data_IF_483227471081
#
_entry.id   IF_483227471081
#
_cell.length_a   1.000
_cell.length_b   1.000
_cell.length_c   1.000
_cell.angle_alpha   90.00
_cell.angle_beta   90.00
_cell.angle_gamma   90.00
#
_symmetry.space_group_name_H-M   'P 1'
#
loop_
_entity.id
_entity.type
_entity.pdbx_description
1 polymer ?
#
# COMPACT_ATOMS: atom_id res chain seq x y z
N UNK A 1 -8.66 -15.59 15.23
CA UNK A 1 -7.96 -14.33 14.64
C UNK A 1 -7.15 -15.34 13.41
N UNK A 2 -6.97 -14.49 12.35
CA UNK A 2 -6.07 -14.96 11.12
C UNK A 2 -4.59 -15.02 11.49
N UNK A 3 -3.93 -16.45 11.97
CA UNK A 3 -2.54 -16.38 11.88
C UNK A 3 -1.72 -15.68 11.32
N UNK A 4 -1.49 -14.48 11.62
CA UNK A 4 -0.58 -13.61 10.50
C UNK A 4 0.77 -14.41 10.38
N UNK A 5 1.45 -13.85 9.40
CA UNK A 5 2.75 -14.94 9.08
C UNK A 5 3.79 -14.03 8.69
N UNK A 6 5.20 -13.78 9.48
CA UNK A 6 6.15 -13.18 8.70
C UNK A 6 7.57 -13.88 8.21
N UNK A 7 8.07 -13.47 7.54
CA UNK A 7 9.36 -13.94 6.92
C UNK A 7 10.42 -12.74 6.90
N UNK A 8 11.66 -13.41 7.60
CA UNK A 8 12.77 -12.71 7.80
C UNK A 8 13.75 -12.93 6.97
N UNK A 9 14.15 -12.53 5.83
CA UNK A 9 15.42 -12.60 5.07
C UNK A 9 16.62 -11.97 5.16
N UNK A 10 17.72 -12.93 5.86
CA UNK A 10 18.80 -12.37 6.41
C UNK A 10 19.93 -12.55 5.23
N UNK A 11 20.75 -11.39 5.86
CA UNK A 11 21.78 -11.34 5.04
C UNK A 11 23.42 -12.37 5.65
N UNK A 12 23.16 -12.61 6.38
CA UNK A 12 24.16 -13.08 7.77
C UNK A 12 23.60 -14.57 8.40
N UNK A 13 24.17 -15.42 8.14
CA UNK A 13 23.57 -16.62 8.69
C UNK A 13 23.65 -16.70 10.72
N UNK A 14 24.76 -15.98 10.98
CA UNK A 14 25.06 -15.20 12.41
C UNK A 14 23.42 -14.70 13.05
N UNK A 15 22.83 -13.84 12.36
CA UNK A 15 21.46 -13.21 12.70
C UNK A 15 20.47 -14.08 12.60
N UNK A 16 20.03 -15.47 12.25
CA UNK A 16 19.07 -16.22 12.55
C UNK A 16 19.36 -16.65 13.59
N UNK A 17 20.68 -16.85 14.43
CA UNK A 17 20.70 -17.43 15.85
C UNK A 17 20.01 -16.16 16.51
N UNK A 18 20.56 -15.03 16.57
CA UNK A 18 20.41 -14.06 17.59
C UNK A 18 18.79 -13.86 17.45
N UNK A 19 18.25 -14.14 16.08
CA UNK A 19 16.86 -13.84 15.80
C UNK A 19 15.91 -15.05 16.61
N UNK A 20 16.40 -16.21 16.52
CA UNK A 20 15.94 -17.04 17.18
C UNK A 20 15.64 -17.25 18.43
N UNK A 21 16.75 -16.61 19.29
CA UNK A 21 16.05 -16.05 21.01
C UNK A 21 15.52 -15.39 20.90
N UNK A 22 14.68 -14.50 19.28
CA UNK A 22 13.76 -13.21 20.34
C UNK A 22 12.60 -13.96 19.43
N UNK A 23 12.24 -15.36 18.69
CA UNK A 23 10.91 -15.53 18.67
C UNK A 23 9.51 -15.07 18.69
N UNK A 24 9.17 -15.66 20.21
CA UNK A 24 8.46 -15.30 20.85
C UNK A 24 7.81 -13.41 21.22
N UNK A 25 9.16 -12.78 21.08
CA UNK A 25 9.07 -11.66 21.03
C UNK A 25 9.19 -10.50 20.12
N UNK A 26 9.49 -11.18 19.00
CA UNK A 26 8.95 -10.21 17.63
C UNK A 26 8.56 -10.52 16.46
N UNK A 27 7.44 -11.51 16.90
CA UNK A 27 6.70 -12.31 16.01
C UNK A 27 7.54 -13.32 14.54
N UNK A 28 8.15 -13.79 14.82
CA UNK A 28 9.13 -14.04 13.67
C UNK A 28 8.77 -15.39 13.49
N UNK A 29 7.74 -16.17 12.40
CA UNK A 29 7.51 -16.92 11.66
C UNK A 29 8.74 -17.72 11.16
N UNK A 30 9.05 -17.09 10.04
CA UNK A 30 10.13 -18.25 9.03
C UNK A 30 11.21 -17.20 9.19
N UNK A 31 12.50 -17.61 8.89
CA UNK A 31 13.61 -17.10 8.98
C UNK A 31 14.90 -17.63 7.58
N UNK A 32 15.02 -17.18 6.58
CA UNK A 32 15.64 -17.94 5.48
C UNK A 32 16.57 -16.58 5.21
N UNK A 33 18.19 -17.70 4.94
CA UNK A 33 19.30 -17.48 4.33
C UNK A 33 18.88 -16.62 3.34
N UNK A 34 19.12 -15.59 2.98
CA UNK A 34 19.09 -15.14 1.35
C UNK A 34 19.63 -15.83 0.50
N UNK A 35 21.13 -16.18 0.17
CA UNK A 35 21.74 -17.01 -0.60
C UNK A 35 21.09 -18.22 -0.88
N UNK A 36 20.24 -18.54 0.17
CA UNK A 36 19.58 -20.19 0.17
C UNK A 36 17.78 -20.02 0.13
N UNK A 37 17.67 -18.79 -0.22
CA UNK A 37 16.43 -18.01 -0.29
C UNK A 37 15.63 -18.33 -1.77
N UNK A 38 14.62 -19.41 -1.61
CA UNK A 38 13.83 -20.00 -3.28
C UNK A 38 12.55 -19.02 -2.79
N UNK A 39 12.80 -17.80 -3.49
CA UNK A 39 11.26 -17.11 -2.93
C UNK A 39 10.28 -17.47 -3.78
N UNK A 40 10.36 -18.79 -4.55
CA UNK A 40 9.43 -18.81 -5.48
C UNK A 40 8.89 -20.33 -4.41
N UNK A 41 9.53 -20.82 -3.28
CA UNK A 41 8.97 -22.33 -2.86
C UNK A 41 8.73 -21.15 -0.94
N UNK A 42 8.82 -19.51 -1.31
CA UNK A 42 8.59 -19.48 0.25
C UNK A 42 7.18 -19.29 0.32
N UNK A 43 6.51 -19.84 1.57
CA UNK A 43 4.89 -19.78 1.98
C UNK A 43 4.61 -18.49 1.67
N UNK A 44 3.09 -18.35 1.61
CA UNK A 44 2.64 -17.19 1.79
C UNK A 44 2.89 -16.58 3.18
N UNK A 45 3.25 -16.07 3.25
CA UNK A 45 3.44 -14.97 4.34
C UNK A 45 2.42 -12.93 4.12
N UNK A 46 2.68 -12.30 5.00
CA UNK A 46 1.93 -11.15 5.47
C UNK A 46 2.99 -9.83 5.48
N UNK A 47 3.61 -10.13 6.14
CA UNK A 47 5.23 -9.39 6.30
C UNK A 47 6.62 -9.72 5.91
N UNK A 48 7.02 -9.18 4.73
CA UNK A 48 8.66 -9.46 5.16
C UNK A 48 9.49 -8.73 5.83
N UNK A 49 10.37 -9.22 6.61
CA UNK A 49 11.69 -8.22 6.84
C UNK A 49 12.84 -8.81 6.15
N UNK A 50 13.51 -7.36 5.89
CA UNK A 50 15.06 -7.33 4.87
C UNK A 50 15.82 -7.37 6.07
N UNK A 51 16.31 -8.09 7.05
CA UNK A 51 17.46 -7.86 7.75
C UNK A 51 18.77 -7.76 7.18
N UNK A 52 19.56 -6.84 7.05
CA UNK A 52 20.87 -6.48 6.29
C UNK A 52 22.02 -5.92 7.15
N UNK A 53 23.23 -5.90 6.00
CA UNK A 53 24.03 -5.82 7.30
C UNK A 53 24.91 -4.21 6.49
N UNK A 54 25.05 -3.50 7.45
CA UNK A 54 25.04 -1.61 6.56
C UNK A 54 26.12 -1.51 5.42
N UNK A 55 27.65 -2.35 5.62
CA UNK A 55 28.39 -2.78 5.05
C UNK A 55 28.35 -3.34 3.77
N UNK A 56 26.94 -3.97 3.62
CA UNK A 56 26.38 -4.54 1.84
C UNK A 56 25.22 -3.97 1.41
N UNK A 57 24.81 -2.97 1.70
CA UNK A 57 23.71 -1.99 1.30
C UNK A 57 24.10 -1.67 -0.33
N UNK A 58 23.10 -2.06 -0.87
CA UNK A 58 23.34 -1.85 -2.26
C UNK A 58 23.67 -2.80 -2.89
N UNK A 59 23.64 -4.23 -2.48
CA UNK A 59 23.88 -6.12 -3.12
C UNK A 59 23.04 -5.41 -4.18
N UNK A 60 23.47 -6.04 -5.61
CA UNK A 60 22.70 -6.27 -6.66
C UNK A 60 21.88 -7.85 -6.20
N UNK A 61 22.09 -8.51 -5.38
CA UNK A 61 21.49 -9.87 -5.58
C UNK A 61 20.21 -9.22 -4.55
N UNK A 62 20.20 -8.53 -3.32
CA UNK A 62 19.37 -8.01 -2.55
C UNK A 62 17.90 -7.68 -3.17
N UNK A 63 18.78 -6.46 -3.93
CA UNK A 63 17.52 -5.97 -5.74
C UNK A 63 16.44 -6.63 -6.11
N UNK A 64 17.57 -7.48 -6.74
CA UNK A 64 16.81 -8.16 -7.56
C UNK A 64 15.47 -9.91 -6.55
N UNK A 65 16.18 -10.26 -5.05
CA UNK A 65 15.14 -10.22 -4.20
C UNK A 65 13.83 -9.84 -4.20
N UNK A 66 13.96 -8.17 -3.63
CA UNK A 66 12.73 -7.72 -3.38
C UNK A 66 12.13 -7.48 -4.83
N UNK A 67 12.55 -7.43 -6.08
CA UNK A 67 11.59 -7.73 -6.79
C UNK A 67 11.26 -8.50 -7.05
N UNK A 68 11.51 -10.07 -6.71
CA UNK A 68 10.84 -11.31 -7.03
C UNK A 68 9.83 -11.10 -5.96
N UNK A 69 10.23 -11.20 -5.06
CA UNK A 69 9.14 -10.49 -4.02
C UNK A 69 8.08 -9.55 -4.60
N UNK A 70 8.25 -9.07 -4.92
CA UNK A 70 7.34 -7.85 -5.45
C UNK A 70 6.77 -8.42 -7.08
N UNK A 71 7.12 -9.45 -7.52
CA UNK A 71 6.33 -10.35 -8.44
C UNK A 71 5.06 -10.97 -7.75
N UNK A 72 5.60 -11.22 -6.88
CA UNK A 72 4.70 -12.32 -6.01
C UNK A 72 3.63 -11.24 -5.00
N UNK A 73 3.79 -10.08 -4.57
CA UNK A 73 3.19 -9.24 -3.87
C UNK A 73 2.99 -7.79 -4.88
N UNK A 74 2.16 -7.47 -4.74
CA UNK A 74 1.53 -5.93 -5.29
C UNK A 74 2.23 -5.09 -4.67
N UNK A 75 1.79 -5.50 -2.65
CA UNK A 75 2.26 -4.19 -1.75
C UNK A 75 3.29 -4.44 -1.65
N UNK A 76 4.10 -3.24 -1.66
CA UNK A 76 5.18 -2.60 -0.76
C UNK A 76 5.82 -2.67 0.31
N UNK A 77 4.31 -1.86 0.58
CA UNK A 77 4.23 -1.49 2.38
C UNK A 77 4.75 -2.37 3.43
N UNK A 78 4.05 -3.98 2.79
CA UNK A 78 4.32 -5.23 3.38
C UNK A 78 5.83 -5.63 3.77
N UNK A 79 6.36 -4.70 3.26
CA UNK A 79 8.37 -5.01 3.14
C UNK A 79 9.19 -4.19 3.83
N UNK A 80 9.71 -4.82 4.73
CA UNK A 80 10.13 -3.87 5.77
C UNK A 80 11.47 -3.98 5.90
N UNK A 81 12.44 -3.05 5.67
CA UNK A 81 14.01 -3.12 5.78
C UNK A 81 14.76 -2.71 7.04
N UNK A 82 15.39 -3.84 7.92
CA UNK A 82 16.12 -3.55 9.08
C UNK A 82 17.39 -3.24 8.85
N UNK A 83 18.38 -2.92 8.92
CA UNK A 83 19.78 -2.20 9.19
C UNK A 83 20.05 -3.10 10.53
N UNK A 84 20.95 -3.80 10.53
CA UNK A 84 21.44 -4.23 11.38
C UNK A 84 22.88 -3.93 11.77
N UNK A 85 23.53 -4.41 12.96
CA UNK A 85 24.75 -4.37 13.53
C UNK A 85 25.16 -2.95 13.63
N UNK A 86 24.04 -1.93 13.75
CA UNK A 86 23.86 -0.28 13.84
C UNK A 86 24.63 0.27 14.96
N UNK A 87 25.55 -0.82 16.05
CA UNK A 87 26.14 -0.48 17.22
C UNK A 87 27.48 -0.39 16.55
N UNK A 88 27.59 -0.52 15.78
CA UNK A 88 28.84 -0.75 14.86
C UNK A 88 29.48 1.18 13.69
N UNK A 89 27.95 1.70 13.92
CA UNK A 89 28.12 2.85 12.94
C UNK A 89 28.15 3.92 13.89
N UNK A 90 28.57 5.09 13.50
CA UNK A 90 28.34 6.48 14.10
C UNK A 90 26.92 7.22 13.49
N UNK A 91 26.39 8.20 14.04
CA UNK A 91 25.09 8.84 13.60
C UNK A 91 25.62 9.44 12.30
N UNK A 92 26.37 9.81 12.12
CA UNK A 92 26.74 10.26 10.33
C UNK A 92 26.73 9.14 9.53
N UNK A 93 27.53 7.94 9.83
CA UNK A 93 27.21 6.55 9.23
C UNK A 93 25.78 6.08 8.97
N UNK A 94 25.54 5.94 10.05
CA UNK A 94 23.73 5.49 9.96
C UNK A 94 22.88 6.52 9.29
N UNK A 95 22.83 7.71 9.24
CA UNK A 95 22.40 8.49 8.10
C UNK A 95 22.52 8.35 7.06
N UNK A 96 24.07 7.86 6.56
CA UNK A 96 24.73 7.98 5.06
C UNK A 96 24.15 6.50 4.65
N UNK A 97 24.36 5.14 5.62
CA UNK A 97 23.53 3.77 4.96
C UNK A 97 22.00 4.58 4.76
N UNK A 98 21.08 4.91 5.63
CA UNK A 98 20.16 5.16 5.50
C UNK A 98 19.78 5.83 4.25
N UNK A 99 20.57 6.59 3.74
CA UNK A 99 20.49 7.62 2.43
C UNK A 99 20.55 6.64 1.08
N UNK A 100 22.14 5.57 1.54
CA UNK A 100 21.98 4.94 0.26
C UNK A 100 21.00 4.12 -0.21
N UNK A 101 20.75 2.98 1.13
CA UNK A 101 19.63 2.22 0.92
C UNK A 101 18.56 2.75 0.56
N UNK A 102 18.00 3.66 0.63
CA UNK A 102 16.90 4.34 0.30
C UNK A 102 17.20 5.00 -1.40
N UNK A 103 18.03 5.49 -1.80
CA UNK A 103 18.32 5.45 -3.12
C UNK A 103 18.10 4.33 -4.25
N UNK A 104 19.22 2.92 -3.74
CA UNK A 104 19.33 1.81 -4.00
C UNK A 104 18.09 0.96 -4.42
N UNK A 105 16.80 1.41 -3.79
CA UNK A 105 15.96 0.68 -3.40
C UNK A 105 14.71 1.44 -4.24
N UNK A 106 15.02 3.35 -4.41
CA UNK A 106 13.89 3.85 -5.28
C UNK A 106 13.40 3.64 -6.64
N UNK A 107 14.16 2.48 -7.63
CA UNK A 107 13.90 2.32 -8.83
C UNK A 107 13.24 1.04 -8.55
N UNK A 108 12.81 0.53 -7.43
CA UNK A 108 11.83 -0.44 -7.35
C UNK A 108 10.96 -0.77 -6.41
N UNK A 109 11.09 0.20 -4.80
CA UNK A 109 10.24 0.46 -4.10
C UNK A 109 10.47 2.57 -3.67
N UNK A 110 9.17 2.92 -3.76
CA UNK A 110 8.79 4.36 -3.80
C UNK A 110 9.07 4.44 -2.19
N UNK A 111 9.90 4.97 -1.63
CA UNK A 111 9.72 5.50 0.11
C UNK A 111 9.98 4.22 1.20
N UNK A 112 10.98 3.14 0.58
CA UNK A 112 11.21 2.27 1.58
C UNK A 112 10.88 2.61 3.10
N UNK A 113 10.47 1.77 3.86
CA UNK A 113 10.15 1.72 5.26
C UNK A 113 11.75 1.52 5.85
N UNK A 114 12.89 1.82 6.96
CA UNK A 114 13.99 1.42 6.79
C UNK A 114 14.10 1.67 8.28
N UNK A 115 13.95 0.57 9.30
CA UNK A 115 14.94 0.87 10.96
C UNK A 115 16.27 0.63 10.86
N UNK A 116 16.25 1.18 11.90
CA UNK A 116 17.75 0.63 12.61
C UNK A 116 17.52 -0.26 14.14
N UNK A 117 18.55 -1.29 13.84
CA UNK A 117 18.35 -2.35 15.06
C UNK A 117 19.72 -2.83 15.14
N UNK A 118 19.81 -3.52 16.57
CA UNK A 118 20.87 -4.31 17.10
C UNK A 118 20.32 -6.04 17.10
N UNK A 119 20.25 -6.81 16.85
CA UNK A 119 19.73 -7.99 16.86
C UNK A 119 20.78 -8.83 18.18
N UNK A 120 22.04 -8.68 17.99
CA UNK A 120 22.31 -8.93 19.19
C UNK A 120 23.05 -8.58 20.35
N UNK A 121 22.54 -7.43 20.06
CA UNK A 121 22.11 -6.25 21.75
C UNK A 121 20.51 -6.83 22.71
N UNK A 122 20.05 -6.95 21.54
CA UNK A 122 18.92 -7.40 21.76
C UNK A 122 18.73 -8.75 21.95
N UNK A 123 19.54 -9.31 21.78
CA UNK A 123 19.86 -10.95 22.21
C UNK A 123 20.35 -11.17 23.77
N UNK A 124 21.82 -9.88 23.65
CA UNK A 124 22.09 -10.01 24.99
C UNK A 124 21.17 -9.31 25.87
N UNK A 125 20.26 -8.37 25.67
CA UNK A 125 19.46 -8.04 26.68
C UNK A 125 18.01 -9.14 27.57
N UNK A 126 17.85 -9.84 26.48
CA UNK A 126 16.89 -10.66 26.91
C UNK A 126 17.27 -12.03 27.39
N UNK A 127 18.59 -12.73 27.24
CA UNK A 127 19.30 -13.35 28.42
C UNK A 127 19.53 -12.92 29.71
N UNK A 128 19.78 -11.84 29.39
CA UNK A 128 20.33 -11.01 30.88
C UNK A 128 18.49 -11.07 31.71
N UNK A 129 17.89 -10.36 31.20
CA UNK A 129 16.01 -10.34 31.49
C UNK A 129 15.88 -11.36 32.16
N UNK A 130 15.86 -12.85 31.32
CA UNK A 130 16.19 -14.30 31.62
C UNK A 130 16.50 -14.90 32.40
N UNK A 131 17.78 -13.75 33.18
CA UNK A 131 18.31 -14.34 33.99
C UNK A 131 19.31 -15.53 33.45
N UNK A 132 19.26 -15.64 32.05
CA UNK A 132 20.61 -16.76 31.55
C UNK A 132 21.91 -16.15 31.15
N UNK A 133 22.01 -14.44 31.11
CA UNK A 133 23.65 -14.53 31.91
C UNK A 133 23.28 -13.22 32.82
N UNK A 134 24.47 -13.41 33.32
CA UNK A 134 24.64 -12.67 34.94
C UNK A 134 25.06 -10.93 34.37
N UNK A 135 25.41 -10.31 34.84
CA UNK A 135 26.43 -8.64 34.33
C UNK A 135 27.92 -9.17 34.72
N UNK A 136 28.34 -10.24 35.16
CA UNK A 136 29.85 -10.40 35.42
C UNK A 136 29.93 -11.41 33.83
N UNK A 137 28.56 -12.13 33.03
CA UNK A 137 28.69 -12.69 31.73
C UNK A 137 28.67 -11.56 30.69
N UNK A 138 27.75 -10.36 30.85
CA UNK A 138 27.80 -9.47 29.74
C UNK A 138 29.09 -8.76 29.91
N UNK A 139 29.99 -8.12 31.13
CA UNK A 139 31.26 -7.74 31.36
C UNK A 139 32.60 -8.52 30.50
N UNK A 140 32.20 -9.81 30.07
CA UNK A 140 33.10 -10.70 29.26
C UNK A 140 32.54 -10.75 28.06
N UNK A 141 31.57 -9.97 27.47
CA UNK A 141 31.12 -10.00 25.69
C UNK A 141 32.27 -9.17 25.26
N UNK A 142 33.43 -9.38 24.50
CA UNK A 142 34.44 -8.86 23.72
C UNK A 142 33.34 -7.98 22.36
N UNK A 143 32.07 -8.36 22.02
CA UNK A 143 31.75 -7.01 21.40
C UNK A 143 30.55 -6.54 21.88
N UNK A 144 30.72 -6.60 22.79
CA UNK A 144 29.61 -5.31 23.84
C UNK A 144 30.35 -3.98 23.83
N UNK A 145 29.48 -3.15 23.52
CA UNK A 145 30.82 -1.56 23.57
C UNK A 145 29.38 -0.66 23.69
N UNK A 146 29.15 -0.31 24.82
CA UNK A 146 27.93 0.81 24.82
C UNK A 146 28.13 2.20 25.19
N UNK A 147 27.44 2.74 24.20
CA UNK A 147 28.04 4.22 24.04
C UNK A 147 27.37 5.67 25.15
N UNK A 148 27.87 6.25 26.10
CA UNK A 148 27.65 6.73 27.39
C UNK A 148 27.38 8.37 26.90
N UNK A 149 27.48 8.66 25.41
CA UNK A 149 27.29 10.30 25.12
C UNK A 149 28.71 10.90 24.77
N UNK A 150 28.32 12.03 24.12
CA UNK A 150 30.03 12.03 23.70
C UNK A 150 31.51 11.53 22.83
N UNK A 151 30.66 10.36 22.24
CA UNK A 151 31.72 9.24 21.51
C UNK A 151 32.67 8.44 22.54
N UNK A 152 31.97 8.76 23.88
CA UNK A 152 32.50 7.62 24.96
C UNK A 152 32.26 6.51 24.96
N UNK A 153 32.72 5.21 24.79
CA UNK A 153 32.51 3.65 24.91
C UNK A 153 32.77 3.36 26.01
N UNK A 154 32.11 2.63 27.07
CA UNK A 154 32.14 1.30 28.03
C UNK A 154 32.27 0.05 27.33
N UNK A 155 33.11 -0.46 28.38
CA UNK A 155 32.99 -1.91 27.96
C UNK A 155 33.58 -3.18 28.98
N UNK A 156 33.32 -4.18 28.49
CA UNK A 156 33.94 -5.30 29.90
C UNK A 156 33.65 -4.90 31.20
N UNK A 157 34.75 -4.54 31.81
CA UNK A 157 34.38 -4.85 34.21
C UNK A 157 33.52 -3.22 34.16
N UNK A 158 33.80 -2.36 33.72
CA UNK A 158 33.25 -1.26 33.38
C UNK A 158 31.13 -1.27 32.73
N UNK A 159 31.07 -2.13 32.62
CA UNK A 159 29.42 -1.99 32.41
C UNK A 159 28.79 -2.77 33.52
N UNK A 160 28.19 -2.11 34.25
CA UNK A 160 26.93 -2.53 35.63
C UNK A 160 25.48 -2.24 35.01
N UNK A 161 24.79 -2.60 36.00
CA UNK A 161 23.32 -2.57 36.14
C UNK A 161 22.45 -1.65 35.66
N UNK A 162 23.40 -0.12 34.89
CA UNK A 162 22.47 0.99 35.24
C UNK A 162 22.51 0.65 33.39
N UNK A 163 23.50 0.12 32.47
CA UNK A 163 23.59 0.33 31.32
C UNK A 163 22.99 -0.40 30.90
N UNK A 164 22.42 -1.24 31.32
CA UNK A 164 21.16 -2.31 30.75
C UNK A 164 20.01 -1.80 29.91
N UNK A 165 19.43 -0.74 30.53
CA UNK A 165 18.39 0.03 29.86
C UNK A 165 19.09 0.92 28.36
N UNK A 166 20.20 0.55 28.44
CA UNK A 166 20.93 1.34 27.28
C UNK A 166 21.29 0.21 25.84
N UNK A 167 21.62 -0.94 26.76
CA UNK A 167 21.58 -2.41 25.55
C UNK A 167 20.38 -2.17 24.79
N UNK A 168 19.05 -2.50 25.54
CA UNK A 168 17.53 -2.56 25.09
C UNK A 168 17.58 -1.67 24.17
N UNK A 169 17.83 0.04 24.52
CA UNK A 169 17.72 1.18 23.46
C UNK A 169 18.52 0.66 22.26
N UNK A 170 19.89 0.25 21.95
CA UNK A 170 20.51 0.06 21.27
C UNK A 170 20.32 -1.05 20.56
N UNK A 171 19.18 -1.89 20.82
CA UNK A 171 19.05 -3.36 20.44
C UNK A 171 17.66 -2.86 19.49
N UNK A 172 17.02 -1.99 20.32
CA UNK A 172 15.52 -1.55 19.93
C UNK A 172 14.52 -2.13 18.84
N UNK A 173 14.36 -3.97 19.14
CA UNK A 173 13.62 -4.63 18.78
C UNK A 173 11.97 -4.64 19.32
N UNK A 174 12.09 -3.32 20.21
CA UNK A 174 10.86 -3.81 20.69
C UNK A 174 10.09 -2.49 19.93
N UNK A 175 10.70 -1.72 19.24
CA UNK A 175 9.89 -0.75 18.26
C UNK A 175 9.61 -1.19 17.27
N UNK A 176 10.61 -2.36 16.76
CA UNK A 176 9.79 -2.66 15.75
C UNK A 176 8.70 -4.20 16.40
N UNK A 177 8.39 -4.70 16.88
CA UNK A 177 7.60 -4.88 17.46
C UNK A 177 6.58 -4.69 17.54
N UNK A 178 6.29 -3.57 18.46
CA UNK A 178 4.94 -2.48 17.98
C UNK A 178 5.17 -1.96 16.81
N UNK A 179 5.57 -2.01 16.12
CA UNK A 179 5.57 -1.60 14.59
C UNK A 179 4.78 -2.86 13.97
N UNK A 180 5.50 -4.00 14.48
CA UNK A 180 4.27 -5.47 13.61
C UNK A 180 3.51 -5.41 14.55
N UNK A 181 2.63 -5.34 15.85
CA UNK A 181 1.74 -5.56 16.33
C UNK A 181 0.35 -4.83 15.95
N UNK A 182 1.07 -3.07 15.57
CA UNK A 182 -0.01 -2.24 14.82
C UNK A 182 -0.10 -2.77 13.58
N UNK A 183 0.67 -2.94 12.76
CA UNK A 183 0.47 -3.33 10.95
C UNK A 183 -1.12 -4.59 11.04
N UNK A 184 -0.94 -5.41 12.06
CA UNK A 184 -1.56 -6.97 12.13
C UNK A 184 -2.60 -6.78 12.58
N UNK A 185 -2.86 -5.63 13.84
CA UNK A 185 -3.71 -5.27 14.30
C UNK A 185 -4.95 -4.76 13.12
N UNK A 186 -4.31 -3.41 12.21
CA UNK A 186 -4.55 -3.22 11.43
C UNK A 186 -5.18 -3.12 10.04
N UNK A 187 -4.27 -4.35 9.71
CA UNK A 187 -4.70 -5.68 8.52
C UNK A 187 -5.78 -6.38 9.15
N UNK A 188 -6.19 -6.24 10.44
CA UNK A 188 -7.16 -7.54 10.96
C UNK A 188 -8.44 -6.87 10.99
N UNK A 189 -8.36 -5.73 11.00
CA UNK A 189 -9.58 -4.80 11.16
C UNK A 189 -10.02 -3.99 9.55
N UNK A 190 -8.94 -4.35 8.46
CA UNK A 190 -9.60 -3.52 7.61
C UNK A 190 -9.44 -4.65 6.03
N UNK A 191 -9.42 -5.99 6.53
CA UNK A 191 -9.16 -7.44 5.57
C UNK A 191 -8.37 -7.12 4.68
N UNK A 192 -7.09 -6.73 4.82
CA UNK A 192 -6.03 -6.37 3.74
C UNK A 192 -5.94 -7.63 3.03
N UNK A 193 -5.48 -7.44 1.61
CA UNK A 193 -4.67 -8.42 1.24
C UNK A 193 -3.88 -8.11 0.74
N UNK A 194 -2.28 -9.08 1.24
CA UNK A 194 -1.44 -8.46 0.67
C UNK A 194 -0.80 -8.69 -0.89
N UNK A 195 -1.69 -9.95 -1.74
CA UNK A 195 -0.74 -10.05 -2.93
C UNK A 195 -1.97 -9.68 -3.80
N UNK A 196 -2.89 -8.54 -3.50
CA UNK A 196 -3.51 -7.48 -4.09
C UNK A 196 -3.20 -6.06 -4.00
N UNK A 197 -3.75 -5.11 -5.10
CA UNK A 197 -3.62 -4.05 -4.77
C UNK A 197 -4.64 -3.19 -4.06
N UNK A 198 -4.19 -2.78 -2.82
CA UNK A 198 -5.44 -2.65 -2.28
C UNK A 198 -5.86 -1.13 -2.19
N UNK A 199 -7.10 -0.90 -2.92
CA UNK A 199 -7.34 0.66 -3.30
C UNK A 199 -8.59 1.12 -1.87
N UNK A 200 -8.36 2.51 -2.19
CA UNK A 200 -9.68 2.60 -2.01
C UNK A 200 -10.85 3.44 -2.33
N UNK A 201 -12.23 2.89 -1.99
CA UNK A 201 -13.44 3.59 -2.79
C UNK A 201 -13.84 4.65 -1.55
N UNK A 202 -13.85 5.92 -1.87
CA UNK A 202 -14.25 6.63 -1.33
C UNK A 202 -16.16 7.53 -1.93
N UNK A 203 -16.96 7.83 -1.20
CA UNK A 203 -17.81 8.02 -1.84
C UNK A 203 -18.90 7.87 -1.60
N UNK A 204 -20.56 8.47 -1.52
CA UNK A 204 -21.94 7.80 -1.24
C UNK A 204 -22.16 6.91 -1.59
N UNK A 205 -23.02 5.87 -0.95
CA UNK A 205 -23.25 4.28 -1.04
C UNK A 205 -24.37 4.57 -2.12
N UNK A 206 -24.36 5.10 -3.35
CA UNK A 206 -24.74 5.53 -4.56
C UNK A 206 -24.94 4.57 -5.60
N UNK A 207 -25.43 4.37 -6.32
CA UNK A 207 -25.54 3.23 -7.91
C UNK A 207 -24.34 3.60 -8.26
N UNK A 208 -23.88 4.18 -8.20
CA UNK A 208 -22.36 4.80 -8.93
C UNK A 208 -21.35 4.00 -8.36
N UNK A 209 -21.71 3.99 -7.16
CA UNK A 209 -20.00 3.31 -5.87
C UNK A 209 -20.19 1.64 -6.54
N UNK A 210 -21.48 1.24 -6.28
CA UNK A 210 -21.72 0.24 -6.46
C UNK A 210 -21.60 -0.54 -7.36
N UNK A 211 -22.05 -0.49 -8.70
CA UNK A 211 -21.48 -0.71 -9.79
C UNK A 211 -20.50 -0.95 -10.03
N UNK A 212 -19.14 0.54 -9.76
CA UNK A 212 -17.59 0.28 -9.86
C UNK A 212 -17.18 -0.95 -9.17
N UNK A 213 -17.56 -0.93 -8.19
CA UNK A 213 -17.24 -2.00 -7.51
C UNK A 213 -17.11 -3.39 -7.88
N UNK A 214 -18.80 -3.66 -8.64
CA UNK A 214 -19.13 -4.55 -9.20
C UNK A 214 -18.08 -4.89 -10.18
N UNK A 215 -18.17 -3.83 -11.05
CA UNK A 215 -17.45 -4.03 -12.19
C UNK A 215 -15.77 -4.46 -12.20
N UNK A 216 -15.16 -3.65 -11.33
CA UNK A 216 -13.93 -4.20 -10.94
C UNK A 216 -13.82 -5.24 -10.64
N UNK A 217 -14.40 -5.80 -9.05
CA UNK A 217 -14.15 -6.98 -8.69
C UNK A 217 -14.11 -8.23 -10.20
N UNK A 218 -15.35 -7.82 -10.75
CA UNK A 218 -16.10 -8.78 -11.82
C UNK A 218 -14.87 -8.90 -13.39
N UNK A 219 -13.56 -8.06 -13.33
CA UNK A 219 -12.53 -7.64 -14.08
C UNK A 219 -11.16 -7.58 -13.77
N UNK A 220 -11.25 -7.36 -12.34
CA UNK A 220 -10.01 -7.19 -11.82
C UNK A 220 -9.99 -7.69 -10.26
N UNK A 221 -10.72 -9.07 -9.74
CA UNK A 221 -10.76 -9.16 -8.76
C UNK A 221 -9.47 -10.31 -8.18
N UNK A 222 -8.34 -10.54 -9.25
CA UNK A 222 -7.59 -11.19 -8.42
C UNK A 222 -6.09 -10.18 -8.31
N UNK A 223 -6.48 -9.03 -9.03
CA UNK A 223 -5.37 -8.08 -8.78
C UNK A 223 -5.71 -7.26 -7.65
N UNK A 224 -6.69 -7.16 -7.80
CA UNK A 224 -7.39 -5.51 -6.88
C UNK A 224 -8.06 -6.32 -6.06
N UNK A 225 -7.90 -5.38 -4.70
CA UNK A 225 -8.96 -4.94 -3.55
C UNK A 225 -9.44 -3.82 -3.21
N UNK A 226 -10.61 -3.83 -3.63
CA UNK A 226 -11.35 -2.44 -3.18
C UNK A 226 -11.88 -2.32 -1.82
N UNK A 227 -12.03 -1.14 -1.25
CA UNK A 227 -12.22 -0.88 0.54
C UNK A 227 -13.02 0.29 0.20
N UNK A 228 -14.33 0.01 0.80
CA UNK A 228 -15.42 0.56 0.39
C UNK A 228 -15.33 1.73 1.80
N UNK A 229 -15.17 2.67 2.04
CA UNK A 229 -14.92 3.76 3.05
C UNK A 229 -16.09 5.03 2.70
N UNK A 230 -17.04 5.31 3.84
CA UNK A 230 -17.79 6.37 4.07
C UNK A 230 -17.09 7.51 4.72
N UNK A 231 -16.32 7.15 5.46
CA UNK A 231 -15.75 8.47 6.24
C UNK A 231 -14.43 8.37 6.62
N UNK A 232 -14.13 9.01 6.00
CA UNK A 232 -12.31 9.22 6.16
C UNK A 232 -11.51 9.14 7.21
N UNK A 233 -12.19 9.80 7.89
CA UNK A 233 -11.51 9.30 9.34
C UNK A 233 -11.25 7.80 9.60
N UNK A 234 -11.58 6.75 8.77
CA UNK A 234 -11.15 5.70 9.42
C UNK A 234 -9.92 4.82 8.28
N UNK A 235 -9.80 5.40 7.71
CA UNK A 235 -8.54 5.44 6.28
C UNK A 235 -7.05 5.72 7.39
N UNK A 236 -6.75 4.41 7.53
CA UNK A 236 -5.02 4.03 7.80
C UNK A 236 -4.73 4.11 6.42
N UNK A 237 -3.45 4.96 5.84
CA UNK A 237 -3.11 5.73 4.71
C UNK A 237 -1.73 4.25 4.37
N UNK A 238 -1.59 3.94 5.40
CA UNK A 238 -0.35 2.97 5.30
C UNK A 238 -0.38 1.90 5.05
N UNK A 239 -1.71 1.54 5.24
CA UNK A 239 -2.48 -0.32 5.07
C UNK A 239 -2.73 0.15 2.98
N UNK A 240 -2.81 1.07 2.90
CA UNK A 240 -3.25 1.05 1.21
C UNK A 240 -2.01 1.42 0.53
N UNK A 241 -2.83 1.00 -0.79
CA UNK A 241 -1.19 0.99 -1.98
C UNK A 241 -1.40 2.65 -2.67
N UNK A 242 -2.09 3.74 -1.57
CA UNK A 242 -1.69 5.38 -1.87
C UNK A 242 -2.27 5.41 -2.89
N UNK A 243 -3.81 5.17 -3.30
CA UNK A 243 -4.46 4.97 -4.00
C UNK A 243 -5.79 5.13 -3.66
N UNK A 244 -6.66 6.74 -3.34
CA UNK A 244 -7.88 7.02 -3.31
C UNK A 244 -8.94 6.96 -4.84
N UNK A 245 -9.65 6.40 -4.89
CA UNK A 245 -11.00 6.63 -5.83
C UNK A 245 -12.21 7.04 -5.10
N UNK A 246 -12.52 8.87 -5.85
CA UNK A 246 -13.04 9.14 -4.97
C UNK A 246 -14.60 9.27 -6.32
N UNK A 247 -15.84 8.85 -5.68
CA UNK A 247 -16.94 8.16 -6.75
C UNK A 247 -18.08 8.94 -6.30
N UNK A 248 -18.76 9.67 -7.07
CA UNK A 248 -20.33 9.85 -7.20
C UNK A 248 -20.32 11.19 -6.87
N UNK A 249 -19.37 12.12 -6.15
CA UNK A 249 -19.42 13.35 -5.14
C UNK A 249 -20.18 14.50 -6.28
N UNK A 250 -21.18 14.82 -5.69
CA UNK A 250 -21.75 15.91 -6.14
C UNK A 250 -20.67 17.06 -5.99
N UNK A 251 -19.81 17.67 -6.79
CA UNK A 251 -18.63 18.41 -6.30
C UNK A 251 -19.20 19.78 -6.01
N UNK A 252 -20.49 19.79 -6.58
CA UNK A 252 -21.12 21.66 -6.47
C UNK A 252 -21.01 21.82 -4.75
N UNK A 253 -21.98 20.44 -4.04
CA UNK A 253 -22.23 19.85 -2.50
C UNK A 253 -21.24 19.95 -2.04
N UNK A 254 -20.20 19.08 -2.49
CA UNK A 254 -19.50 18.27 -1.98
C UNK A 254 -17.97 18.57 -1.63
N UNK A 255 -18.03 19.96 -2.00
CA UNK A 255 -16.21 20.67 -2.21
C UNK A 255 -15.61 20.47 -0.97
N UNK A 256 -16.36 20.83 0.31
CA UNK A 256 -15.73 20.78 1.48
C UNK A 256 -14.72 19.23 1.63
N UNK A 257 -15.57 18.43 1.05
CA UNK A 257 -15.45 16.53 1.41
C UNK A 257 -14.12 16.45 0.38
N UNK A 258 -14.40 16.98 -1.06
CA UNK A 258 -13.14 17.07 -2.09
C UNK A 258 -11.88 17.79 -1.28
N UNK A 259 -12.34 18.87 -0.76
CA UNK A 259 -10.90 19.93 -0.31
C UNK A 259 -9.89 18.84 1.10
N UNK A 260 -10.86 18.69 1.59
CA UNK A 260 -10.70 17.61 3.09
C UNK A 260 -9.45 16.40 2.65
N UNK A 261 -10.07 15.51 1.29
CA UNK A 261 -9.44 14.26 0.83
C UNK A 261 -8.49 14.52 0.21
N UNK A 262 -8.36 16.27 -0.15
CA UNK A 262 -6.87 16.55 -0.58
C UNK A 262 -6.04 17.23 0.43
N UNK A 263 -6.68 18.19 1.36
CA UNK A 263 -5.38 18.56 1.87
C UNK A 263 -5.17 17.08 3.31
N UNK A 264 -5.47 16.47 3.49
CA UNK A 264 -5.33 15.27 4.58
C UNK A 264 -4.49 14.12 3.62
N UNK A 265 -4.71 14.25 2.27
CA UNK A 265 -3.96 12.75 1.95
C UNK A 265 -3.13 13.70 0.64
N UNK A 266 -1.56 13.92 0.73
CA UNK A 266 -1.02 15.14 0.19
C UNK A 266 -0.47 14.12 -1.10
N UNK A 267 0.22 12.61 -0.12
CA UNK A 267 1.08 12.13 -0.80
C UNK A 267 0.46 10.90 -1.95
N UNK A 268 -0.79 10.61 -1.83
CA UNK A 268 -1.64 9.57 -2.05
C UNK A 268 -2.22 9.87 -3.75
N UNK A 269 -1.93 9.03 -4.54
CA UNK A 269 -2.98 9.01 -5.73
C UNK A 269 -4.03 9.34 -5.88
N UNK A 270 -5.08 10.11 -6.52
CA UNK A 270 -6.39 10.41 -6.35
C UNK A 270 -6.86 10.35 -7.66
N UNK A 271 -7.70 9.24 -7.70
CA UNK A 271 -8.88 9.33 -8.91
C UNK A 271 -10.07 10.03 -8.80
N UNK A 272 -10.77 10.51 -9.88
CA UNK A 272 -11.88 11.24 -9.44
C UNK A 272 -12.94 10.94 -10.34
N UNK A 273 -13.94 10.00 -10.08
CA UNK A 273 -14.49 9.61 -10.80
C UNK A 273 -16.08 10.13 -10.79
N UNK A 274 -16.29 10.80 -11.81
CA UNK A 274 -17.27 12.07 -11.97
C UNK A 274 -18.23 11.24 -12.27
N UNK A 275 -19.46 10.90 -11.81
CA UNK A 275 -20.69 9.99 -12.48
C UNK A 275 -21.89 11.05 -12.64
N UNK A 276 -21.55 11.83 -13.59
CA UNK A 276 -21.96 12.93 -13.99
C UNK A 276 -22.21 13.11 -15.78
N UNK A 277 -21.88 12.53 -16.71
CA UNK A 277 -21.82 11.75 -17.87
C UNK A 277 -23.36 12.30 -18.42
N UNK A 278 -24.23 11.61 -17.75
CA UNK A 278 -25.63 11.51 -18.13
C UNK A 278 -26.42 13.29 -17.65
N UNK A 279 -25.54 13.66 -16.57
CA UNK A 279 -26.40 14.93 -16.23
C UNK A 279 -26.77 16.20 -17.51
N UNK A 280 -26.04 16.11 -18.36
CA UNK A 280 -26.38 16.85 -19.50
C UNK A 280 -28.00 16.69 -20.21
N UNK A 281 -28.41 15.64 -20.20
CA UNK A 281 -29.43 15.15 -20.95
C UNK A 281 -30.95 15.91 -20.08
N UNK A 282 -30.34 15.86 -18.67
CA UNK A 282 -31.18 16.61 -18.21
C UNK A 282 -31.42 18.32 -18.04
N UNK A 283 -30.07 18.81 -17.80
CA UNK A 283 -30.02 19.82 -17.90
C UNK A 283 -29.79 20.42 -19.22
N UNK A 284 -30.26 21.70 -19.14
CA UNK A 284 -29.83 22.35 -20.93
C UNK A 284 -28.36 23.09 -20.91
N UNK A 285 -27.66 22.33 -21.36
CA UNK A 285 -26.08 22.34 -21.11
C UNK A 285 -25.51 20.90 -21.83
N UNK A 286 -24.15 21.88 -22.67
CA UNK A 286 -23.25 20.85 -23.23
C UNK A 286 -22.53 19.96 -22.36
N UNK A 287 -22.48 18.47 -23.19
CA UNK A 287 -21.69 17.97 -22.27
C UNK A 287 -20.23 18.54 -22.25
N UNK A 288 -19.67 19.24 -23.15
CA UNK A 288 -18.51 19.85 -23.04
C UNK A 288 -18.08 21.11 -22.02
N UNK A 289 -19.71 21.54 -21.44
CA UNK A 289 -19.51 22.62 -20.66
C UNK A 289 -19.60 22.17 -18.75
N UNK A 290 -20.21 20.87 -19.25
CA UNK A 290 -20.39 20.56 -17.93
C UNK A 290 -18.95 19.78 -17.43
N UNK A 291 -18.04 19.49 -17.99
CA UNK A 291 -16.75 18.72 -18.36
C UNK A 291 -15.83 20.06 -18.29
N UNK A 292 -16.02 20.97 -18.62
CA UNK A 292 -15.33 22.02 -18.27
C UNK A 292 -15.42 22.57 -17.26
N UNK A 293 -16.77 22.86 -16.83
CA UNK A 293 -16.91 23.52 -15.25
C UNK A 293 -16.32 22.39 -14.10
N UNK A 294 -16.66 21.60 -14.15
CA UNK A 294 -16.30 20.12 -13.09
C UNK A 294 -14.86 20.33 -13.05
N UNK A 295 -13.97 20.35 -14.28
CA UNK A 295 -13.02 20.22 -14.21
C UNK A 295 -12.41 21.67 -13.77
N UNK A 296 -12.88 22.63 -13.82
CA UNK A 296 -12.45 24.02 -13.39
C UNK A 296 -12.93 24.05 -11.44
N UNK A 297 -13.41 23.37 -11.21
CA UNK A 297 -13.74 23.21 -9.63
C UNK A 297 -12.98 21.98 -9.21
N UNK A 298 -12.62 21.05 -9.65
CA UNK A 298 -11.76 19.96 -9.32
C UNK A 298 -10.64 20.25 -9.13
N UNK A 299 -10.17 20.83 -10.18
CA UNK A 299 -8.60 21.85 -10.95
C UNK A 299 -8.02 23.07 -9.88
N UNK A 300 -8.92 23.70 -8.80
CA UNK A 300 -8.74 24.16 -7.63
C UNK A 300 -7.96 23.45 -6.20
N UNK A 301 -8.69 21.96 -6.18
CA UNK A 301 -8.11 21.38 -5.18
C UNK A 301 -6.50 20.54 -5.79
N UNK A 302 -6.81 20.07 -6.81
CA UNK A 302 -5.74 18.64 -7.01
C UNK A 302 -5.32 18.79 -8.65
N UNK A 303 -4.03 18.12 -9.06
CA UNK A 303 -3.49 18.05 -10.47
C UNK A 303 -4.24 16.61 -10.99
N UNK A 304 -4.66 16.05 -9.68
CA UNK A 304 -5.13 14.81 -10.49
C UNK A 304 -5.92 14.13 -11.68
N UNK A 305 -5.94 13.03 -11.86
CA UNK A 305 -6.97 12.73 -13.45
C UNK A 305 -8.64 12.47 -12.85
N UNK A 306 -8.98 13.40 -13.92
CA UNK A 306 -10.01 13.44 -13.66
C UNK A 306 -10.94 12.72 -14.67
N UNK A 307 -11.89 11.41 -14.34
CA UNK A 307 -12.44 10.60 -15.28
C UNK A 307 -13.92 10.76 -15.40
N UNK A 308 -14.54 10.88 -16.14
CA UNK A 308 -15.98 11.48 -16.58
C UNK A 308 -16.89 9.75 -17.22
N UNK A 309 -17.56 9.37 -16.06
CA UNK A 309 -18.59 8.29 -16.72
C UNK A 309 -20.01 8.81 -16.31
N UNK A 310 -20.90 7.61 -17.11
CA UNK A 310 -22.21 7.22 -16.74
C UNK A 310 -22.36 6.01 -16.27
N UNK A 311 -22.76 5.68 -15.55
CA UNK A 311 -23.31 4.33 -14.28
C UNK A 311 -24.25 4.16 -15.20
N UNK A 312 -25.57 4.87 -16.10
CA UNK A 312 -26.79 4.79 -16.78
C UNK A 312 -26.17 3.88 -17.58
N UNK A 313 -25.28 4.52 -18.19
CA UNK A 313 -24.96 3.82 -19.75
C UNK A 313 -24.35 2.17 -19.44
N UNK A 314 -23.27 1.93 -18.54
CA UNK A 314 -22.88 0.55 -18.32
C UNK A 314 -24.12 -0.33 -17.65
N UNK A 315 -24.02 0.12 -16.75
CA UNK A 315 -25.57 -0.51 -16.03
C UNK A 315 -26.41 -1.08 -17.62
N UNK A 316 -26.86 -0.55 -18.51
CA UNK A 316 -27.69 -1.08 -19.67
C UNK A 316 -26.58 -1.75 -20.14
N UNK A 317 -25.57 -1.51 -20.84
CA UNK A 317 -24.51 -2.33 -20.77
C UNK A 317 -24.31 -3.84 -20.78
N UNK A 318 -24.07 -3.99 -19.26
CA UNK A 318 -24.48 -4.91 -18.35
C UNK A 318 -25.68 -5.94 -18.36
N UNK A 319 -27.18 -5.37 -18.54
CA UNK A 319 -27.81 -5.88 -18.39
C UNK A 319 -28.61 -6.35 -20.08
N UNK A 320 -27.93 -5.81 -21.03
CA UNK A 320 -28.33 -6.03 -22.03
C UNK A 320 -27.31 -7.09 -23.03
N UNK A 321 -25.54 -7.35 -22.17
CA UNK A 321 -25.06 -8.69 -22.45
C UNK A 321 -26.00 -9.80 -21.40
N UNK A 322 -26.16 -9.26 -20.31
CA UNK A 322 -26.96 -10.77 -19.24
C UNK A 322 -28.61 -11.00 -20.15
N UNK A 323 -29.19 -10.29 -20.71
CA UNK A 323 -30.39 -10.49 -21.20
C UNK A 323 -31.25 -10.28 -20.45
N UNK A 324 -31.07 -9.41 -20.18
CA UNK A 324 -32.11 -8.85 -18.41
C UNK A 324 -32.76 -8.02 -19.14
N UNK A 325 -32.42 -7.21 -20.32
CA UNK A 325 -33.13 -6.19 -20.99
C UNK A 325 -32.62 -6.48 -22.60
N UNK A 326 -33.19 -5.73 -23.56
CA UNK A 326 -33.41 -6.57 -25.57
C UNK A 326 -32.84 -5.13 -26.01
N UNK A 327 -32.10 -4.79 -27.03
CA UNK A 327 -31.80 -4.06 -27.65
C UNK A 327 -33.00 -2.85 -27.87
N UNK A 328 -34.71 -3.57 -28.54
CA UNK A 328 -35.47 -2.85 -28.22
C UNK A 328 -36.01 -1.85 -26.83
N UNK A 329 -35.73 -2.19 -26.11
CA UNK A 329 -36.13 -1.60 -24.53
C UNK A 329 -34.64 -0.41 -24.42
N UNK A 330 -33.77 -0.49 -24.68
CA UNK A 330 -32.41 0.86 -25.31
C UNK A 330 -32.43 1.59 -26.20
N UNK A 331 -33.37 0.57 -27.06
CA UNK A 331 -33.58 2.00 -28.16
C UNK A 331 -35.02 2.49 -27.59
N UNK A 332 -35.99 2.14 -27.07
CA UNK A 332 -37.28 2.97 -26.95
C UNK A 332 -36.63 4.29 -25.50
N UNK A 333 -35.66 4.07 -25.16
CA UNK A 333 -35.47 4.70 -23.62
C UNK A 333 -34.78 5.98 -24.08
N UNK A 334 -35.67 6.81 -23.90
CA UNK A 334 -35.78 8.12 -24.52
C UNK A 334 -34.39 8.87 -23.81
N UNK A 335 -33.93 8.46 -22.76
CA UNK A 335 -32.75 8.82 -21.77
C UNK A 335 -31.33 8.49 -22.17
N UNK A 336 -31.63 7.67 -22.59
CA UNK A 336 -30.04 6.82 -23.95
C UNK A 336 -29.86 7.97 -25.19
N UNK A 337 -28.76 8.54 -25.20
CA UNK A 337 -28.46 9.49 -26.28
C UNK A 337 -27.28 8.97 -26.56
N UNK A 338 -26.92 8.66 -28.25
CA UNK A 338 -25.71 8.31 -28.55
C UNK A 338 -24.80 9.62 -29.20
N UNK A 339 -23.77 10.00 -29.11
CA UNK A 339 -23.06 10.85 -30.12
C UNK A 339 -21.88 10.50 -30.37
N UNK A 340 -22.14 11.34 -31.67
CA UNK A 340 -20.42 10.91 -32.79
C UNK A 340 -19.54 12.04 -31.81
N UNK A 341 -18.00 11.78 -32.52
CA UNK A 341 -16.94 12.71 -31.98
C UNK A 341 -17.00 14.11 -32.07
N UNK A 342 -18.23 14.86 -32.82
CA UNK A 342 -18.67 15.76 -32.77
C UNK A 342 -19.45 16.55 -31.67
N UNK A 343 -20.25 15.82 -31.07
CA UNK A 343 -20.83 15.67 -30.64
C UNK A 343 -22.36 16.12 -30.58
N UNK A 344 -22.84 15.19 -31.83
CA UNK A 344 -24.12 15.66 -32.40
C UNK A 344 -24.39 13.99 -31.95
N UNK A 345 -26.09 14.21 -31.70
CA UNK A 345 -26.94 12.93 -31.48
C UNK A 345 -26.63 12.31 -32.73
N UNK A 346 -26.08 10.73 -32.50
CA UNK A 346 -26.65 9.68 -33.69
C UNK A 346 -27.92 8.64 -33.59
N UNK A 347 -27.96 7.59 -34.28
CA UNK A 347 -29.17 7.13 -34.30
C UNK A 347 -28.84 5.72 -33.69
N UNK A 348 -29.80 5.25 -32.64
CA UNK A 348 -29.41 4.24 -31.81
C UNK A 348 -29.06 2.86 -32.82
N UNK A 349 -28.62 2.28 -32.54
CA UNK A 349 -28.42 0.71 -33.72
C UNK A 349 -29.10 -0.49 -33.24
N UNK A 350 -28.86 -0.71 -34.44
CA UNK A 350 -30.10 -2.16 -34.03
C UNK A 350 -29.52 -3.74 -33.49
N UNK A 351 -28.28 -3.63 -33.79
CA UNK A 351 -27.19 -4.94 -33.66
C UNK A 351 -27.12 -4.82 -32.59
N UNK A 352 -26.80 -5.62 -31.80
CA UNK A 352 -26.57 -6.13 -30.57
C UNK A 352 -25.22 -5.44 -29.95
N UNK A 353 -24.29 -6.18 -31.00
CA UNK A 353 -23.12 -5.87 -30.70
C UNK A 353 -22.75 -4.65 -30.81
N UNK A 354 -22.96 -4.22 -31.64
CA UNK A 354 -22.57 -2.37 -32.05
C UNK A 354 -23.33 -1.53 -30.68
N UNK A 355 -24.14 -2.01 -30.60
CA UNK A 355 -25.15 -1.29 -29.66
C UNK A 355 -24.16 -1.25 -28.32
N UNK A 356 -24.03 -2.39 -28.02
CA UNK A 356 -23.13 -2.74 -26.88
C UNK A 356 -21.70 -1.73 -26.68
N UNK A 357 -20.81 -2.13 -27.87
CA UNK A 357 -19.99 -1.14 -27.46
C UNK A 357 -20.21 0.28 -27.73
N UNK A 358 -21.36 1.16 -28.21
CA UNK A 358 -21.85 2.21 -28.39
C UNK A 358 -22.32 2.73 -26.73
N UNK A 359 -23.16 1.72 -26.01
CA UNK A 359 -23.04 2.03 -24.45
C UNK A 359 -21.54 1.75 -23.94
N UNK A 360 -20.49 0.88 -23.77
CA UNK A 360 -19.34 0.83 -23.52
C UNK A 360 -18.75 2.44 -23.36
N UNK A 361 -18.48 2.43 -24.73
CA UNK A 361 -17.61 4.11 -25.38
C UNK A 361 -18.43 5.35 -24.59
N UNK A 362 -19.53 5.54 -24.60
CA UNK A 362 -20.56 6.76 -24.43
C UNK A 362 -20.43 6.51 -22.73
N UNK A 363 -20.14 5.36 -22.33
CA UNK A 363 -20.37 5.14 -20.86
C UNK A 363 -18.90 5.79 -20.26
N UNK A 364 -17.46 6.28 -20.44
CA UNK A 364 -16.57 6.39 -20.13
C UNK A 364 -15.91 5.25 -19.47
N UNK A 365 -15.96 4.33 -19.07
CA UNK A 365 -15.44 2.94 -18.45
C UNK A 365 -13.93 3.05 -19.15
N UNK A 366 -14.32 2.56 -20.35
CA UNK A 366 -12.91 2.45 -21.07
C UNK A 366 -11.80 2.96 -20.76
N UNK A 367 -11.83 4.11 -20.74
CA UNK A 367 -10.38 5.01 -19.41
C UNK A 367 -10.25 5.31 -18.83
N UNK A 368 -11.06 4.47 -17.58
CA UNK A 368 -11.23 4.29 -16.12
C UNK A 368 -10.39 2.33 -15.82
N UNK A 369 -10.56 1.75 -16.98
CA UNK A 369 -10.32 0.65 -17.08
C UNK A 369 -8.84 0.45 -17.14
N UNK A 370 -8.65 1.20 -18.43
CA UNK A 370 -6.97 1.01 -18.65
C UNK A 370 -6.32 1.84 -17.53
N UNK A 371 -6.52 2.49 -16.78
CA UNK A 371 -5.27 2.93 -15.32
C UNK A 371 -5.78 1.77 -14.47
N UNK A 372 -6.36 0.55 -14.61
CA UNK A 372 -6.62 -0.28 -13.18
C UNK A 372 -5.60 -1.46 -13.88
N UNK A 373 -5.32 -1.59 -15.54
CA UNK A 373 -4.00 -2.23 -16.02
C UNK A 373 -2.87 -1.44 -15.86
N UNK A 374 -3.00 -0.72 -15.59
CA UNK A 374 -1.38 -0.20 -15.27
C UNK A 374 -0.83 -0.09 -13.46
#
# INVERSE_FOLDING_TARGET
>A
MKDFKTIWVVENKKYIDHLAHNRDNVEIGETVYYKECNIDGLPDYDLVFFLLNPLNIANQFFIEGVKKILEIRKSTKTIIFLVNDTNLLNSNELVNVKIELKKSLDEVIKNPTVHMCSTYYNYLYEEYKCGEKTITDLQRELNLNIPLGDGELISGKNITVEHISQIKKIGNMENIKNLITDYFSSMEKCDIDVRKKNIIVVGENQVGKSLFVEIVNGAYSEDVALFECSNLNEINEELFDKMIILIDIDIEKSRRFVEEVCSKYIDIEKIFVVNKMDNYMFIDKEKSEIIKSTNKILNQFTSGSNYFISCYYIKFFIELNNKVITTQDVINDCEIIFEDTLGFPISKEKNKNNLSDLLLENSGYDNLLKIMEG
#
